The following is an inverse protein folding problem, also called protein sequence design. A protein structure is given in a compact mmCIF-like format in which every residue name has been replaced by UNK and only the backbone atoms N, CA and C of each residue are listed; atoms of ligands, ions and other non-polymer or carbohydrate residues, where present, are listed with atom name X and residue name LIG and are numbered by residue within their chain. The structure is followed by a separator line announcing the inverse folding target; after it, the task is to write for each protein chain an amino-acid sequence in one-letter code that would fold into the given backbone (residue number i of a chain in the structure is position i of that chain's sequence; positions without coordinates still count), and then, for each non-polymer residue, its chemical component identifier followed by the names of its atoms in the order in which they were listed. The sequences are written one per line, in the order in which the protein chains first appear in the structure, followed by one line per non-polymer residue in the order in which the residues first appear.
data_IF_701203257679
#
_entry.id   IF_701203257679
#
_cell.length_a   1.000
_cell.length_b   1.000
_cell.length_c   1.000
_cell.angle_alpha   90.00
_cell.angle_beta   90.00
_cell.angle_gamma   90.00
#
_symmetry.space_group_name_H-M   'P 1'
#
loop_
_entity.id
_entity.type
_entity.pdbx_description
1 polymer ?
#
# COMPACT_ATOMS: atom_id res chain seq x y z
N UNK A 1 63.38 46.52 37.79
CA UNK A 1 62.02 46.05 37.53
C UNK A 1 61.51 45.61 36.15
N UNK A 2 61.59 44.21 35.52
CA UNK A 2 61.16 44.68 33.89
C UNK A 2 59.86 43.75 34.03
N UNK A 3 58.59 44.33 32.87
CA UNK A 3 57.42 43.92 33.33
C UNK A 3 57.11 42.95 31.95
N UNK A 4 56.91 41.81 31.66
CA UNK A 4 56.85 41.16 31.28
C UNK A 4 55.39 41.06 30.20
N UNK A 5 55.27 41.47 29.43
CA UNK A 5 53.38 41.68 28.70
C UNK A 5 53.35 40.46 27.92
N UNK A 6 52.25 39.47 28.60
CA UNK A 6 52.09 38.39 28.16
C UNK A 6 50.62 39.05 27.29
N UNK A 7 50.89 38.24 25.84
CA UNK A 7 50.05 38.29 24.66
C UNK A 7 48.76 37.11 24.65
N UNK A 8 48.06 37.01 24.79
CA UNK A 8 47.11 36.06 24.30
C UNK A 8 46.42 36.20 23.34
N UNK A 9 46.70 34.89 22.51
CA UNK A 9 46.89 34.18 21.36
C UNK A 9 45.66 34.15 21.13
N UNK A 10 44.04 34.61 20.97
CA UNK A 10 42.79 33.71 21.41
C UNK A 10 42.31 33.19 19.65
N UNK A 11 42.39 32.03 19.97
CA UNK A 11 41.86 31.12 18.50
C UNK A 11 40.46 31.16 18.29
N UNK A 12 40.19 31.49 16.87
CA UNK A 12 38.81 31.99 16.71
C UNK A 12 38.53 30.21 16.05
N UNK A 13 37.58 29.26 16.78
CA UNK A 13 37.14 28.35 16.33
C UNK A 13 36.28 28.76 15.31
N UNK A 14 36.15 28.62 13.62
CA UNK A 14 35.07 28.37 13.25
C UNK A 14 34.57 26.89 12.65
N UNK A 15 33.12 27.13 13.41
CA UNK A 15 32.51 26.20 13.39
C UNK A 15 31.83 25.34 11.59
N UNK A 16 32.44 24.87 11.46
CA UNK A 16 31.91 24.87 9.77
C UNK A 16 30.01 24.09 9.70
N UNK A 17 29.46 24.63 9.33
CA UNK A 17 28.38 23.82 9.77
C UNK A 17 28.22 22.99 8.63
N UNK A 18 27.74 21.84 8.10
CA UNK A 18 27.78 20.65 7.63
C UNK A 18 26.37 20.32 7.48
N UNK A 19 25.82 21.08 6.25
CA UNK A 19 24.16 21.14 6.29
C UNK A 19 24.37 19.17 5.85
N UNK A 20 23.63 18.65 6.10
CA UNK A 20 23.45 17.55 5.70
C UNK A 20 23.04 17.53 4.26
N UNK A 21 23.64 16.85 3.25
CA UNK A 21 23.21 16.65 1.94
C UNK A 21 21.93 15.60 2.06
N UNK A 22 20.71 16.42 1.59
CA UNK A 22 19.35 15.23 0.95
C UNK A 22 19.93 13.72 0.56
N UNK A 23 19.68 12.98 1.33
CA UNK A 23 20.13 11.48 0.20
C UNK A 23 19.21 11.47 -0.78
N UNK A 24 20.01 10.88 -1.96
CA UNK A 24 19.70 10.37 -3.20
C UNK A 24 18.00 10.24 -3.12
N UNK A 25 17.03 10.17 -3.79
CA UNK A 25 15.61 9.51 -3.72
C UNK A 25 16.16 8.32 -4.20
N UNK A 26 15.01 7.27 -3.18
CA UNK A 26 14.99 5.66 -3.77
C UNK A 26 14.47 5.94 -4.69
N UNK A 27 14.40 4.52 -5.21
CA UNK A 27 13.87 4.14 -6.53
C UNK A 27 12.85 3.25 -6.12
N UNK A 28 11.85 3.51 -7.10
CA UNK A 28 10.41 2.61 -6.46
C UNK A 28 9.95 2.20 -7.87
N UNK A 29 10.02 0.79 -8.23
CA UNK A 29 8.90 0.10 -8.88
C UNK A 29 7.88 0.71 -9.15
N UNK A 30 6.64 0.84 -9.97
CA UNK A 30 5.53 0.45 -10.02
C UNK A 30 5.24 -0.83 -11.08
N UNK A 31 4.66 -1.83 -10.06
CA UNK A 31 4.68 -2.81 -11.44
C UNK A 31 3.05 -3.09 -11.79
N UNK A 32 2.44 -2.99 -13.16
CA UNK A 32 1.16 -3.27 -13.58
C UNK A 32 1.08 -4.41 -15.05
N UNK A 33 -0.22 -4.21 -15.66
CA UNK A 33 -0.09 -4.70 -16.96
C UNK A 33 -1.18 -5.94 -16.92
N UNK A 34 -1.69 -6.01 -16.11
CA UNK A 34 -2.70 -7.05 -15.47
C UNK A 34 -3.40 -6.34 -14.26
N UNK A 35 -4.87 -6.44 -14.32
CA UNK A 35 -5.46 -6.78 -12.88
C UNK A 35 -7.20 -7.63 -13.30
N UNK A 36 -8.01 -7.55 -12.46
CA UNK A 36 -9.51 -8.19 -12.33
C UNK A 36 -10.18 -7.55 -12.96
N UNK A 37 -9.75 -7.81 -14.62
CA UNK A 37 -11.01 -7.49 -15.70
C UNK A 37 -10.98 -6.24 -15.52
N UNK A 38 -12.54 -5.64 -16.48
CA UNK A 38 -12.56 -4.37 -16.66
C UNK A 38 -13.16 -3.43 -14.92
N UNK A 39 -12.87 -4.29 -13.92
CA UNK A 39 -12.99 -3.82 -12.63
C UNK A 39 -12.18 -2.93 -11.93
N UNK A 40 -10.75 -3.27 -12.70
CA UNK A 40 -9.71 -2.74 -12.12
C UNK A 40 -8.49 -2.00 -12.69
N UNK A 41 -9.01 -0.97 -13.61
CA UNK A 41 -8.23 -0.21 -14.39
C UNK A 41 -7.07 0.08 -14.33
N UNK A 42 -6.00 -0.88 -14.13
CA UNK A 42 -4.27 -0.34 -13.87
C UNK A 42 -3.92 1.04 -14.81
N UNK A 43 -4.17 0.98 -16.08
CA UNK A 43 -3.90 2.27 -16.98
C UNK A 43 -4.44 3.66 -16.63
N UNK A 44 -5.16 3.62 -15.42
CA UNK A 44 -5.46 4.80 -14.84
C UNK A 44 -4.87 4.91 -13.77
N UNK A 45 -5.08 3.75 -12.72
CA UNK A 45 -4.11 3.96 -11.43
C UNK A 45 -3.15 4.44 -11.64
N UNK A 46 -2.28 3.73 -11.87
CA UNK A 46 -0.72 3.49 -12.68
C UNK A 46 -0.14 4.77 -12.13
N UNK A 47 -0.92 5.83 -13.59
CA UNK A 47 -0.38 7.36 -13.23
C UNK A 47 -0.81 8.09 -11.78
N UNK A 48 -1.85 7.57 -11.37
CA UNK A 48 -2.11 8.20 -10.19
C UNK A 48 -1.33 7.64 -9.02
N UNK A 49 -1.12 6.76 -8.62
CA UNK A 49 -0.22 5.98 -7.81
C UNK A 49 1.71 6.77 -8.07
N UNK A 50 2.02 6.61 -9.33
CA UNK A 50 2.70 7.24 -9.69
C UNK A 50 3.15 9.20 -9.11
N UNK A 51 2.13 9.04 -9.51
CA UNK A 51 1.94 11.05 -9.07
C UNK A 51 1.78 10.93 -7.26
N UNK A 52 1.07 10.20 -6.80
CA UNK A 52 1.37 10.37 -5.25
C UNK A 52 2.83 10.05 -5.00
N UNK A 53 3.08 8.97 -5.34
CA UNK A 53 4.17 8.82 -4.58
C UNK A 53 6.01 10.11 -4.99
N UNK A 54 5.57 10.31 -6.43
CA UNK A 54 6.93 11.06 -6.89
C UNK A 54 6.29 12.82 -6.30
N UNK A 55 5.46 12.91 -5.48
CA UNK A 55 4.87 14.37 -5.06
C UNK A 55 6.24 14.45 -3.29
N UNK A 56 6.09 13.10 -3.12
CA UNK A 56 6.99 13.25 -1.92
C UNK A 56 8.31 13.72 -1.79
N UNK A 57 8.82 13.95 -3.09
CA UNK A 57 10.46 13.79 -3.41
C UNK A 57 11.49 12.93 -2.46
N UNK A 58 10.81 11.99 -1.82
CA UNK A 58 11.82 10.77 -1.77
C UNK A 58 12.08 9.72 -2.83
N UNK A 59 11.43 9.61 -3.56
CA UNK A 59 11.14 8.47 -5.01
C UNK A 59 11.67 9.19 -5.88
N UNK A 60 12.19 8.17 -6.88
CA UNK A 60 12.31 8.54 -8.47
C UNK A 60 11.63 7.17 -8.35
N UNK A 61 10.12 7.38 -9.64
CA UNK A 61 9.03 6.08 -9.52
C UNK A 61 9.34 5.75 -11.28
N UNK A 62 9.95 4.21 -11.09
CA UNK A 62 9.80 3.65 -12.72
C UNK A 62 8.36 2.83 -12.91
N UNK A 63 7.84 2.96 -14.16
CA UNK A 63 6.62 1.81 -14.50
C UNK A 63 7.57 0.62 -14.91
N UNK A 64 7.41 -0.20 -14.60
CA UNK A 64 7.14 -1.84 -15.42
C UNK A 64 6.08 -2.62 -15.69
N UNK A 65 5.72 -2.23 -17.03
CA UNK A 65 4.46 -3.22 -17.28
C UNK A 65 4.47 -4.47 -17.81
N UNK A 66 4.09 -5.55 -17.15
CA UNK A 66 4.16 -6.98 -17.41
C UNK A 66 3.51 -7.15 -18.92
N UNK A 67 3.89 -8.01 -19.90
CA UNK A 67 2.95 -8.34 -21.02
C UNK A 67 1.56 -8.72 -20.82
N UNK A 68 1.13 -8.29 -21.83
CA UNK A 68 -0.36 -8.33 -21.70
C UNK A 68 -0.66 -10.14 -21.77
N UNK A 69 -1.72 -10.81 -21.01
CA UNK A 69 -2.24 -12.03 -21.07
C UNK A 69 -2.30 -12.18 -22.56
N UNK A 70 -1.76 -14.01 -22.61
CA UNK A 70 -1.32 -14.62 -24.02
C UNK A 70 -0.14 -14.02 -24.26
N UNK A 71 0.66 -13.05 -23.88
CA UNK A 71 1.97 -12.84 -24.76
C UNK A 71 2.92 -14.13 -23.90
N UNK A 72 4.03 -13.59 -25.10
CA UNK A 72 5.43 -14.12 -24.00
C UNK A 72 6.27 -13.54 -23.47
N UNK A 73 6.13 -14.21 -22.08
CA UNK A 73 7.14 -13.86 -20.72
C UNK A 73 8.33 -14.02 -20.89
N UNK A 74 8.75 -15.15 -21.98
CA UNK A 74 9.96 -15.68 -21.86
C UNK A 74 11.42 -14.21 -21.38
N UNK A 75 11.12 -13.21 -21.85
CA UNK A 75 11.91 -11.91 -21.58
C UNK A 75 11.50 -11.13 -20.52
N UNK A 76 10.27 -11.80 -20.19
CA UNK A 76 10.20 -10.64 -18.83
C UNK A 76 10.69 -10.87 -17.50
N UNK A 77 12.08 -10.04 -17.50
CA UNK A 77 12.84 -10.33 -16.07
C UNK A 77 12.80 -8.89 -15.23
N UNK A 78 12.29 -8.31 -14.44
CA UNK A 78 11.92 -6.81 -13.73
C UNK A 78 13.22 -7.17 -12.54
N UNK A 79 14.22 -6.01 -12.81
CA UNK A 79 15.17 -6.27 -12.15
C UNK A 79 15.04 -5.53 -10.95
N UNK A 80 14.17 -6.60 -9.80
CA UNK A 80 13.75 -6.47 -8.70
C UNK A 80 15.02 -5.84 -7.69
N UNK A 81 15.98 -6.14 -7.54
CA UNK A 81 17.42 -5.47 -6.82
C UNK A 81 17.47 -4.41 -7.09
N UNK A 82 17.40 -3.57 -8.18
CA UNK A 82 17.93 -2.34 -8.27
C UNK A 82 16.74 -1.13 -7.37
N UNK A 83 15.42 -1.80 -7.15
CA UNK A 83 15.05 -1.40 -6.61
C UNK A 83 14.25 -1.16 -4.52
N UNK A 84 14.24 0.06 -3.90
CA UNK A 84 13.93 -0.17 -2.32
C UNK A 84 12.70 -0.84 -2.02
N UNK A 85 11.92 -0.32 -3.16
CA UNK A 85 10.17 -1.03 -3.16
C UNK A 85 10.00 -1.31 -4.39
N UNK A 86 8.90 -2.02 -4.59
CA UNK A 86 7.97 -2.73 -5.29
C UNK A 86 6.44 -2.62 -5.22
N UNK A 87 5.92 -1.44 -5.91
CA UNK A 87 4.28 -1.00 -5.59
C UNK A 87 3.73 -2.14 -6.68
N UNK A 88 2.93 -2.88 -6.39
CA UNK A 88 2.13 -4.17 -6.96
C UNK A 88 0.74 -3.39 -6.73
N UNK A 89 0.02 -2.97 -8.56
CA UNK A 89 -0.71 -2.60 -8.65
C UNK A 89 -0.91 -3.82 -10.40
N UNK A 90 -0.69 -4.89 -9.75
CA UNK A 90 -1.17 -6.16 -10.96
C UNK A 90 -2.03 -7.11 -10.12
N UNK A 91 -2.81 -7.93 -10.84
CA UNK A 91 -3.56 -8.55 -10.63
C UNK A 91 -3.90 -10.35 -11.38
N UNK A 92 -3.14 -10.96 -11.27
CA UNK A 92 -2.64 -12.49 -12.18
C UNK A 92 -2.94 -13.51 -11.39
N UNK A 93 -3.20 -14.49 -12.50
CA UNK A 93 -3.47 -16.01 -12.36
C UNK A 93 -2.03 -16.71 -11.95
N UNK A 94 -1.67 -17.75 -11.59
CA UNK A 94 -0.62 -18.41 -11.06
C UNK A 94 0.16 -18.71 -12.55
N UNK A 95 -0.10 -18.77 -13.67
CA UNK A 95 0.60 -19.18 -14.35
C UNK A 95 0.97 -18.27 -15.15
N UNK A 96 0.86 -17.01 -14.89
CA UNK A 96 1.08 -15.54 -15.55
C UNK A 96 2.84 -15.95 -15.26
N UNK A 97 3.46 -15.46 -14.22
CA UNK A 97 4.78 -15.45 -13.91
C UNK A 97 5.60 -16.78 -14.24
N UNK A 98 6.66 -16.71 -15.06
CA UNK A 98 7.46 -17.82 -14.98
C UNK A 98 8.15 -17.99 -13.65
N UNK A 99 8.85 -19.57 -13.64
CA UNK A 99 9.26 -19.30 -12.49
C UNK A 99 10.10 -18.82 -12.17
N UNK A 100 11.04 -18.33 -12.71
CA UNK A 100 12.45 -17.72 -12.82
C UNK A 100 12.11 -16.13 -12.04
N UNK A 101 10.63 -15.82 -12.54
CA UNK A 101 10.25 -14.10 -12.28
C UNK A 101 9.83 -14.31 -10.51
N UNK A 102 9.21 -15.61 -10.82
CA UNK A 102 8.88 -15.62 -9.13
C UNK A 102 9.53 -15.55 -8.02
N UNK A 103 10.79 -16.52 -8.50
CA UNK A 103 11.89 -17.04 -7.68
C UNK A 103 12.74 -15.49 -7.62
N UNK A 104 12.92 -14.71 -8.48
CA UNK A 104 13.48 -13.48 -8.26
C UNK A 104 13.05 -12.58 -7.47
N UNK A 105 11.63 -12.13 -7.58
CA UNK A 105 10.68 -11.78 -6.63
C UNK A 105 10.68 -12.10 -5.24
N UNK A 106 10.61 -13.30 -4.98
CA UNK A 106 10.69 -14.07 -3.66
C UNK A 106 11.86 -13.65 -2.86
N UNK A 107 13.28 -13.71 -3.68
CA UNK A 107 14.36 -13.75 -3.08
C UNK A 107 14.62 -11.91 -2.83
N UNK A 108 14.01 -11.34 -3.69
CA UNK A 108 14.00 -10.18 -3.21
C UNK A 108 13.49 -9.62 -2.30
N UNK A 109 12.14 -9.88 -1.94
CA UNK A 109 11.60 -9.55 -0.70
C UNK A 109 12.43 -10.02 0.18
N UNK A 110 12.42 -11.21 0.69
CA UNK A 110 13.04 -12.44 1.33
C UNK A 110 14.33 -11.46 1.94
N UNK A 111 15.10 -11.06 1.38
CA UNK A 111 16.26 -10.26 0.97
C UNK A 111 16.71 -8.74 1.89
N UNK A 112 15.33 -8.34 2.13
CA UNK A 112 14.94 -6.88 2.51
C UNK A 112 13.68 -6.07 1.58
N UNK A 113 13.78 -6.47 0.11
CA UNK A 113 13.33 -5.65 -0.81
C UNK A 113 11.83 -5.19 -0.17
N UNK A 114 11.60 -3.65 -0.34
CA UNK A 114 10.32 -3.62 -0.11
C UNK A 114 9.11 -4.11 -0.78
N UNK A 115 7.99 -4.30 -0.34
CA UNK A 115 6.79 -4.46 -1.00
C UNK A 115 5.29 -3.61 -0.67
N UNK A 116 5.17 -3.04 -1.60
CA UNK A 116 3.54 -2.35 -1.26
C UNK A 116 2.02 -3.20 -1.82
N UNK A 117 1.45 -3.65 -1.35
CA UNK A 117 0.49 -4.58 -2.17
C UNK A 117 -0.91 -3.15 -2.44
N UNK A 118 -1.28 -3.21 -3.02
CA UNK A 118 -2.48 -2.19 -3.58
C UNK A 118 -3.62 -2.82 -3.88
N UNK A 119 -4.97 -2.72 -3.35
CA UNK A 119 -6.18 -3.45 -3.14
C UNK A 119 -6.18 -4.58 -3.94
N UNK A 120 -6.81 -4.99 -5.52
CA UNK A 120 -6.26 -5.64 -6.47
C UNK A 120 -5.69 -6.83 -6.24
N UNK A 121 -4.43 -6.42 -5.87
CA UNK A 121 -2.97 -6.61 -6.08
C UNK A 121 -3.12 -7.87 -5.08
N UNK A 122 -3.81 -8.20 -4.05
CA UNK A 122 -4.21 -8.95 -3.22
C UNK A 122 -4.92 -10.38 -3.03
N UNK A 123 -5.28 -10.42 -4.69
CA UNK A 123 -6.15 -11.29 -5.91
C UNK A 123 -5.18 -11.90 -6.47
N UNK A 124 -3.66 -11.77 -6.80
CA UNK A 124 -3.01 -11.90 -7.66
C UNK A 124 -2.49 -13.47 -6.98
N UNK A 125 -2.15 -14.45 -8.25
CA UNK A 125 -1.53 -15.79 -7.55
C UNK A 125 -2.10 -16.52 -6.58
N UNK A 126 -2.69 -17.00 -6.25
CA UNK A 126 -3.46 -17.62 -5.13
C UNK A 126 -3.56 -18.75 -4.74
N UNK A 127 -2.43 -19.48 -5.88
CA UNK A 127 -1.48 -20.81 -5.45
C UNK A 127 -0.34 -20.48 -5.28
N UNK A 128 0.43 -19.43 -5.41
CA UNK A 128 1.56 -19.33 -4.93
C UNK A 128 2.20 -18.92 -3.75
N UNK A 129 2.47 -19.94 -2.92
CA UNK A 129 2.80 -19.87 -1.57
C UNK A 129 2.96 -19.00 -0.47
N UNK A 130 4.43 -18.25 -1.36
CA UNK A 130 5.81 -17.82 -0.63
C UNK A 130 4.46 -15.89 -1.26
N UNK A 131 4.06 -16.00 -2.16
CA UNK A 131 3.21 -14.66 -2.33
C UNK A 131 2.42 -14.30 -1.12
N UNK A 132 1.37 -15.54 -0.89
CA UNK A 132 0.37 -15.27 -0.35
C UNK A 132 1.00 -15.60 1.51
N UNK A 133 2.35 -15.93 1.43
CA UNK A 133 2.60 -15.33 2.97
C UNK A 133 3.43 -13.66 3.07
N UNK A 134 3.64 -13.18 1.86
CA UNK A 134 4.09 -11.97 1.53
C UNK A 134 2.97 -11.13 2.01
N UNK A 135 1.60 -11.49 1.73
CA UNK A 135 0.65 -10.75 1.54
C UNK A 135 -0.18 -10.45 2.47
N UNK A 136 0.11 -12.03 3.65
CA UNK A 136 -0.67 -11.96 4.95
C UNK A 136 -2.11 -12.23 4.49
N UNK A 137 -2.92 -11.97 3.77
CA UNK A 137 -4.28 -12.42 3.32
C UNK A 137 -4.73 -11.87 1.62
N UNK A 138 -5.56 -12.64 1.30
CA UNK A 138 -5.64 -12.33 -0.73
C UNK A 138 -7.43 -12.43 -0.68
N UNK A 139 -7.89 -12.31 -1.46
CA UNK A 139 -9.62 -12.67 -1.88
C UNK A 139 -9.49 -13.38 -3.57
N UNK A 140 -10.13 -13.46 -3.57
CA UNK A 140 -11.25 -14.09 -5.18
C UNK A 140 -10.73 -15.14 -5.64
N UNK A 141 -10.39 -15.43 -6.78
CA UNK A 141 -9.94 -16.34 -7.94
C UNK A 141 -10.02 -17.86 -7.17
N UNK A 142 -10.93 -18.04 -6.78
CA UNK A 142 -11.04 -19.01 -6.10
C UNK A 142 -10.68 -19.77 -4.87
N UNK A 143 -10.09 -18.25 -4.09
CA UNK A 143 -9.37 -18.46 -2.83
C UNK A 143 -10.32 -19.45 -2.07
N UNK A 144 -10.11 -20.37 -0.87
CA UNK A 144 -11.47 -21.03 0.10
C UNK A 144 -10.43 -21.17 1.44
N UNK A 145 -11.09 -22.09 2.39
CA UNK A 145 -10.30 -22.19 3.67
C UNK A 145 -9.14 -22.81 3.19
N UNK A 146 -8.93 -23.86 2.19
CA UNK A 146 -7.36 -23.84 2.10
C UNK A 146 -6.07 -22.96 1.72
N UNK A 147 -7.19 -21.91 1.27
CA UNK A 147 -6.05 -20.62 1.49
C UNK A 147 -5.58 -20.03 3.18
N UNK A 148 -5.95 -20.34 3.92
CA UNK A 148 -5.70 -20.19 5.23
C UNK A 148 -7.60 -19.65 6.08
N UNK A 149 -7.45 -18.93 7.02
CA UNK A 149 -8.20 -18.91 7.77
C UNK A 149 -9.11 -17.52 6.85
N UNK A 150 -9.69 -16.85 7.57
CA UNK A 150 -10.28 -15.13 7.56
C UNK A 150 -9.84 -14.92 8.87
N UNK A 151 -9.31 -13.61 8.56
CA UNK A 151 -8.52 -12.55 9.61
C UNK A 151 -9.14 -11.13 10.04
N UNK A 152 -9.83 -11.25 11.23
CA UNK A 152 -10.36 -9.50 11.21
C UNK A 152 -10.24 -9.35 12.67
N UNK A 153 -10.65 -7.88 12.98
CA UNK A 153 -9.79 -7.66 14.57
C UNK A 153 -11.72 -7.67 15.60
N UNK A 154 -11.66 -8.48 16.55
CA UNK A 154 -12.97 -8.49 17.55
C UNK A 154 -12.00 -8.14 18.81
N UNK A 155 -12.65 -6.94 19.72
CA UNK A 155 -12.35 -6.79 20.87
C UNK A 155 -10.72 -6.25 20.84
N UNK A 156 -10.60 -5.73 20.10
CA UNK A 156 -9.15 -5.15 19.48
C UNK A 156 -8.09 -6.40 19.61
N UNK A 157 -8.48 -7.49 18.99
CA UNK A 157 -7.37 -8.58 19.39
C UNK A 157 -7.50 -8.93 17.71
N UNK A 158 -6.47 -9.55 16.93
CA UNK A 158 -6.44 -10.14 15.64
C UNK A 158 -6.68 -11.55 15.91
N UNK A 159 -7.92 -11.73 15.39
CA UNK A 159 -8.63 -13.24 15.24
C UNK A 159 -8.60 -13.83 13.91
N UNK A 160 -9.57 -15.30 14.15
CA UNK A 160 -9.19 -16.17 12.68
C UNK A 160 -10.36 -16.69 12.73
N UNK A 161 -10.97 -17.20 11.76
CA UNK A 161 -12.12 -17.83 11.32
C UNK A 161 -11.85 -18.74 10.11
N UNK A 162 -11.52 -20.04 10.83
CA UNK A 162 -11.51 -21.17 10.05
C UNK A 162 -12.76 -21.78 9.22
N UNK A 163 -14.00 -21.20 9.26
CA UNK A 163 -15.24 -21.78 8.65
C UNK A 163 -15.14 -21.99 7.17
N UNK A 164 -15.63 -23.12 6.78
CA UNK A 164 -15.34 -23.13 5.15
C UNK A 164 -16.06 -22.43 4.28
N UNK A 165 -15.99 -21.59 3.22
CA UNK A 165 -16.29 -20.95 2.06
C UNK A 165 -15.27 -19.78 1.65
N UNK A 166 -15.62 -19.09 0.35
CA UNK A 166 -15.19 -18.13 0.00
C UNK A 166 -14.48 -17.23 0.57
N UNK A 167 -13.01 -16.55 0.10
CA UNK A 167 -12.45 -15.25 0.62
C UNK A 167 -12.51 -14.40 -0.67
N UNK A 168 -13.05 -13.32 0.16
CA UNK A 168 -12.99 -11.55 -0.45
C UNK A 168 -14.98 -11.95 -0.73
N UNK A 169 -14.99 -10.08 -0.53
CA UNK A 169 -16.21 -9.54 -0.32
C UNK A 169 -16.48 -8.33 -0.02
N UNK A 170 -17.34 -7.56 -0.64
CA UNK A 170 -17.19 -6.08 -0.72
C UNK A 170 -18.92 -5.71 -0.97
N UNK A 171 -19.43 -4.44 -0.08
CA UNK A 171 -20.80 -4.17 -0.25
C UNK A 171 -20.59 -3.11 -1.50
N UNK A 172 -21.50 -1.89 -1.36
CA UNK A 172 -21.75 -0.92 -1.92
C UNK A 172 -20.46 0.39 -1.69
N UNK A 173 -19.54 0.57 -2.76
CA UNK A 173 -18.73 1.76 -2.49
C UNK A 173 -19.33 2.66 -1.87
N UNK A 174 -19.57 2.91 -0.69
CA UNK A 174 -19.73 4.25 0.49
C UNK A 174 -18.60 4.74 0.77
N UNK A 175 -18.96 5.78 1.55
CA UNK A 175 -17.25 6.32 2.56
C UNK A 175 -18.05 5.40 4.03
N UNK A 176 -16.79 4.65 4.71
CA UNK A 176 -16.83 4.13 5.58
C UNK A 176 -15.27 4.56 6.66
N UNK A 177 -15.72 4.53 8.10
CA UNK A 177 -14.87 5.02 8.72
C UNK A 177 -13.39 3.99 8.79
N UNK A 178 -12.27 4.38 9.00
CA UNK A 178 -11.04 3.52 8.99
C UNK A 178 -10.85 3.80 10.53
N UNK A 179 -10.62 2.79 11.39
CA UNK A 179 -10.36 2.92 12.88
C UNK A 179 -8.92 2.42 13.46
N UNK A 180 -8.29 3.31 13.61
CA UNK A 180 -6.77 2.93 13.80
C UNK A 180 -6.70 1.99 15.60
N UNK A 181 -5.76 0.56 14.96
CA UNK A 181 -5.09 -0.60 15.36
C UNK A 181 -3.99 -0.59 16.39
N UNK A 182 -3.25 0.00 15.77
CA UNK A 182 -1.53 0.44 16.00
C UNK A 182 -1.58 1.42 15.94
N UNK A 183 -1.31 2.66 16.56
CA UNK A 183 -1.04 4.18 17.00
C UNK A 183 0.58 4.53 16.59
N UNK A 184 1.76 3.70 17.04
CA UNK A 184 2.71 3.44 17.64
C UNK A 184 3.32 3.05 16.20
N UNK A 185 2.92 2.29 15.24
CA UNK A 185 3.45 2.12 14.03
C UNK A 185 3.91 3.43 13.26
N UNK A 186 4.97 3.27 12.90
CA UNK A 186 5.51 4.41 11.57
C UNK A 186 4.54 5.13 11.00
N UNK A 187 3.79 4.23 10.30
CA UNK A 187 3.15 4.43 9.28
C UNK A 187 1.86 5.21 10.32
N UNK A 188 1.41 5.07 11.03
CA UNK A 188 -0.06 4.87 11.76
C UNK A 188 0.33 6.32 12.59
N UNK A 189 1.63 6.37 13.15
CA UNK A 189 1.51 7.53 14.11
C UNK A 189 1.32 9.03 14.12
N UNK A 190 0.60 9.34 14.76
CA UNK A 190 0.42 10.54 14.61
C UNK A 190 -0.70 11.35 13.43
N UNK A 191 -1.30 10.08 13.24
CA UNK A 191 -2.72 9.60 12.06
C UNK A 191 -4.23 10.39 13.12
N UNK A 192 -5.11 10.61 13.48
CA UNK A 192 -5.88 10.40 13.83
C UNK A 192 -6.43 9.41 14.20
N UNK A 193 -7.11 8.56 15.34
CA UNK A 193 -7.84 7.26 15.88
C UNK A 193 -8.75 6.59 14.96
N UNK A 194 -9.89 7.64 13.72
CA UNK A 194 -10.29 7.20 13.47
C UNK A 194 -10.60 8.62 12.12
N UNK A 195 -10.90 7.97 10.71
CA UNK A 195 -11.02 8.37 10.32
C UNK A 195 -12.17 8.45 9.14
N UNK A 196 -12.69 9.04 8.06
CA UNK A 196 -14.06 8.60 7.08
C UNK A 196 -12.79 8.57 5.66
N UNK A 197 -12.65 7.20 4.93
CA UNK A 197 -12.75 6.91 3.70
C UNK A 197 -13.56 7.41 2.59
N UNK A 198 -12.75 7.86 1.63
CA UNK A 198 -13.97 8.22 0.60
C UNK A 198 -14.49 6.56 0.10
N UNK A 199 -15.38 7.20 -0.67
CA UNK A 199 -16.32 5.85 -1.09
C UNK A 199 -15.84 4.65 -1.92
N UNK A 200 -15.46 3.86 -1.47
CA UNK A 200 -14.35 2.72 -1.83
C UNK A 200 -15.07 1.07 -1.68
N UNK A 201 -14.28 0.05 -2.51
CA UNK A 201 -14.72 -1.20 -1.94
C UNK A 201 -13.58 -1.31 -0.72
N UNK A 202 -14.52 -1.67 0.35
CA UNK A 202 -14.74 -2.35 1.96
C UNK A 202 -14.13 -3.91 1.41
N UNK A 203 -13.00 -4.23 0.99
CA UNK A 203 -12.76 -5.22 1.48
C UNK A 203 -12.95 -6.27 2.58
N UNK A 204 -13.50 -7.55 2.40
CA UNK A 204 -13.64 -8.30 3.99
C UNK A 204 -13.92 -9.64 3.18
N UNK A 205 -13.75 -10.48 4.42
CA UNK A 205 -13.37 -12.00 4.71
C UNK A 205 -12.37 -12.33 4.11
N UNK A 206 -11.10 -11.74 3.56
CA UNK A 206 -9.81 -11.95 3.11
C UNK A 206 -9.25 -13.45 3.80
N UNK A 207 -8.62 -14.25 3.12
CA UNK A 207 -8.27 -15.18 3.73
C UNK A 207 -6.73 -15.58 3.23
N UNK A 208 -6.00 -16.42 4.34
CA UNK A 208 -4.43 -16.11 3.87
C UNK A 208 -3.80 -17.10 5.50
N UNK A 209 -2.38 -17.19 5.28
CA UNK A 209 -1.32 -17.40 6.04
C UNK A 209 -1.92 -16.81 7.28
N UNK A 210 -1.50 -15.16 7.33
CA UNK A 210 -1.61 -14.62 8.37
C UNK A 210 -0.42 -14.72 8.81
N UNK A 211 1.00 -15.34 8.67
CA UNK A 211 2.39 -15.54 9.43
C UNK A 211 2.90 -13.61 9.21
N UNK A 212 3.18 -13.56 10.49
CA UNK A 212 4.49 -12.04 10.67
C UNK A 212 3.78 -11.09 10.37
N UNK A 213 2.00 -11.14 10.57
CA UNK A 213 1.31 -10.03 9.99
C UNK A 213 0.58 -9.15 11.35
N UNK A 214 0.70 -8.04 11.11
CA UNK A 214 0.07 -7.23 11.96
C UNK A 214 -1.40 -6.28 11.27
N UNK A 215 -2.06 -6.14 11.57
CA UNK A 215 -3.09 -4.84 11.65
C UNK A 215 -3.02 -3.84 12.45
N UNK A 216 -2.52 -2.45 11.03
CA UNK A 216 -2.66 -1.15 11.45
C UNK A 216 -3.87 -0.50 11.71
N UNK A 217 -4.89 -0.98 10.94
CA UNK A 217 -6.18 -0.39 10.70
C UNK A 217 -7.16 -1.22 10.26
N UNK A 218 -8.40 -0.93 10.51
CA UNK A 218 -9.44 -1.56 10.47
C UNK A 218 -11.17 -1.11 9.52
N UNK A 219 -11.80 -1.19 9.67
CA UNK A 219 -13.24 -0.68 9.11
C UNK A 219 -14.45 -1.53 9.13
N UNK A 220 -15.23 -1.12 10.03
CA UNK A 220 -16.20 -2.20 10.12
C UNK A 220 -17.06 -2.54 8.64
N UNK A 221 -17.39 -4.30 8.55
CA UNK A 221 -18.13 -4.31 7.38
C UNK A 221 -19.16 -4.49 7.31
N UNK A 222 -19.89 -3.62 7.62
CA UNK A 222 -21.43 -3.34 7.66
C UNK A 222 -22.46 -3.95 7.21
N UNK A 223 -23.41 -4.79 7.47
CA UNK A 223 -23.99 -5.61 7.34
C UNK A 223 -25.38 -4.92 6.42
N UNK A 224 -25.82 -4.14 6.77
CA UNK A 224 -26.30 -3.42 6.24
C UNK A 224 -25.77 -2.86 4.43
N UNK A 225 -24.70 -3.22 4.20
CA UNK A 225 -24.40 -2.83 3.06
C UNK A 225 -23.65 -4.01 2.49
N UNK A 226 -24.42 -5.57 2.92
CA UNK A 226 -23.56 -6.60 2.30
C UNK A 226 -22.14 -6.97 3.07
N UNK A 227 -22.13 -6.44 4.35
CA UNK A 227 -20.60 -6.80 4.87
C UNK A 227 -20.75 -7.68 5.42
N UNK A 228 -19.51 -8.07 6.59
CA UNK A 228 -19.39 -9.42 7.37
C UNK A 228 -19.38 -9.30 8.61
N UNK A 229 -20.08 -7.94 8.88
CA UNK A 229 -20.50 -7.68 9.84
C UNK A 229 -18.88 -7.62 11.36
N UNK A 230 -17.86 -7.57 10.46
CA UNK A 230 -16.56 -8.03 11.31
C UNK A 230 -15.91 -6.45 11.04
N UNK A 231 -14.58 -6.19 12.03
CA UNK A 231 -13.59 -5.16 11.50
C UNK A 231 -12.77 -5.54 10.87
N UNK A 232 -13.02 -5.58 9.20
CA UNK A 232 -11.68 -6.28 8.24
C UNK A 232 -10.97 -4.97 8.46
N UNK A 233 -9.78 -5.92 8.39
CA UNK A 233 -8.13 -5.40 8.10
C UNK A 233 -8.07 -4.50 6.50
N UNK A 234 -7.88 -3.10 6.83
CA UNK A 234 -7.74 -2.36 5.57
C UNK A 234 -6.17 -1.78 5.72
N UNK A 235 -5.55 -1.51 6.38
CA UNK A 235 -3.63 -1.67 6.34
C UNK A 235 -3.28 -2.47 7.38
N UNK A 236 -2.20 -2.94 6.62
CA UNK A 236 -1.77 -4.43 7.32
C UNK A 236 0.24 -4.20 6.53
N UNK A 237 0.79 -4.94 7.76
CA UNK A 237 1.75 -4.88 7.58
C UNK A 237 2.43 -6.38 7.92
N UNK A 238 3.36 -7.04 7.04
CA UNK A 238 3.92 -8.04 6.93
C UNK A 238 5.69 -8.04 6.96
N UNK A 239 6.13 -9.31 7.65
CA UNK A 239 7.91 -9.77 7.59
C UNK A 239 7.63 -11.37 6.70
N UNK A 240 8.63 -10.68 5.75
CA UNK A 240 9.00 -11.52 4.95
C UNK A 240 10.06 -12.08 4.85
N UNK A 241 11.36 -12.78 5.79
CA UNK A 241 12.11 -12.62 5.70
C UNK A 241 13.04 -11.46 6.25
N UNK A 242 13.93 -10.42 5.92
CA UNK A 242 13.96 -9.40 5.74
C UNK A 242 13.18 -7.90 5.39
N UNK A 243 12.29 -8.58 4.23
CA UNK A 243 11.77 -7.81 3.53
C UNK A 243 10.68 -6.96 4.85
N UNK A 244 9.95 -5.91 4.06
CA UNK A 244 8.90 -5.61 4.71
C UNK A 244 7.67 -5.15 3.67
N UNK A 245 6.53 -5.55 4.06
CA UNK A 245 5.08 -5.29 3.60
C UNK A 245 4.09 -4.74 4.07
N UNK A 246 3.98 -3.67 3.43
CA UNK A 246 3.08 -2.93 3.94
C UNK A 246 1.78 -3.35 2.51
N UNK A 247 0.64 -3.72 2.85
CA UNK A 247 -0.70 -3.92 2.15
C UNK A 247 -1.99 -3.20 2.17
N UNK A 248 -2.31 -2.53 1.20
CA UNK A 248 -3.55 -1.28 1.39
C UNK A 248 -4.82 -2.42 0.81
N UNK A 249 -5.47 -2.70 1.15
CA UNK A 249 -7.23 -3.12 0.54
C UNK A 249 -7.88 -1.94 0.12
N UNK A 250 -7.32 -0.43 0.00
CA UNK A 250 -8.21 0.67 -0.40
C UNK A 250 -7.25 0.87 -1.42
N UNK A 251 -8.16 1.82 -2.53
CA UNK A 251 -8.00 1.89 -3.73
C UNK A 251 -8.42 1.11 -5.03
N UNK A 252 -9.59 1.28 -4.67
CA UNK A 252 -10.31 -0.32 -5.93
C UNK A 252 -10.20 1.05 -7.07
N UNK A 253 -10.19 2.07 -7.41
CA UNK A 253 -10.65 3.04 -8.31
C UNK A 253 -9.76 4.06 -7.93
N UNK A 254 -9.95 5.18 -8.94
CA UNK A 254 -9.44 7.00 -9.01
C UNK A 254 -9.95 7.58 -7.62
N UNK A 255 -11.21 7.14 -7.55
CA UNK A 255 -12.36 7.77 -6.56
C UNK A 255 -11.61 7.37 -5.12
N UNK A 256 -11.06 6.10 -4.55
CA UNK A 256 -10.72 5.83 -3.62
C UNK A 256 -9.16 6.03 -3.72
N UNK A 257 -8.61 6.03 -4.72
CA UNK A 257 -7.27 6.77 -4.56
C UNK A 257 -6.83 7.92 -4.54
N UNK A 258 -7.95 8.85 -4.93
CA UNK A 258 -8.14 10.35 -4.44
C UNK A 258 -8.11 10.81 -3.13
N UNK A 259 -8.76 9.79 -2.13
CA UNK A 259 -8.81 9.95 -0.86
C UNK A 259 -7.42 10.64 0.01
N UNK A 260 -7.50 11.78 0.62
CA UNK A 260 -6.37 11.95 1.02
C UNK A 260 -5.61 11.04 2.30
N UNK A 261 -6.57 10.61 2.84
CA UNK A 261 -5.68 8.82 3.74
C UNK A 261 -5.28 8.02 2.90
N UNK A 262 -5.88 7.94 1.98
CA UNK A 262 -5.50 6.85 0.49
C UNK A 262 -3.68 7.20 0.26
N UNK A 263 -3.85 8.22 0.32
CA UNK A 263 -2.38 9.21 -0.84
C UNK A 263 -1.31 9.00 0.70
N UNK A 264 -2.12 9.60 1.90
CA UNK A 264 -1.13 9.79 3.15
C UNK A 264 -0.46 8.21 3.43
N UNK A 265 -1.16 7.38 3.53
CA UNK A 265 -1.35 6.26 3.92
C UNK A 265 -0.48 5.51 2.81
N UNK A 266 -0.40 5.35 1.30
CA UNK A 266 0.06 4.71 0.59
C UNK A 266 1.87 5.35 0.20
N UNK A 267 2.05 6.98 1.20
CA UNK A 267 3.09 7.45 0.64
C UNK A 267 3.92 7.05 2.13
N UNK A 268 3.40 6.97 3.24
CA UNK A 268 4.27 6.60 4.38
C UNK A 268 4.35 5.19 4.34
N UNK A 269 3.16 3.96 3.56
CA UNK A 269 3.40 3.08 3.83
C UNK A 269 4.90 2.32 2.33
N UNK A 270 4.84 3.19 1.55
CA UNK A 270 5.90 2.98 0.87
C UNK A 270 7.73 3.15 1.15
N UNK A 271 7.32 4.50 1.85
CA UNK A 271 8.42 4.90 2.61
C UNK A 271 8.99 3.81 3.58
N UNK A 272 7.69 3.20 4.64
CA UNK A 272 8.60 2.07 5.58
C UNK A 272 8.88 0.99 5.08
N UNK A 273 8.05 0.53 3.76
CA UNK A 273 8.24 -0.77 3.19
C UNK A 273 10.14 -0.54 2.51
N UNK A 274 10.11 0.68 1.79
CA UNK A 274 11.38 0.88 1.75
C UNK A 274 12.98 1.19 2.38
N UNK A 275 12.05 1.72 3.36
CA UNK A 275 13.64 2.19 4.55
C UNK A 275 13.32 1.85 5.64
N UNK A 276 12.12 1.24 6.43
CA UNK A 276 11.93 1.03 7.56
C UNK A 276 11.93 2.40 8.29
N UNK A 277 11.68 3.73 8.03
CA UNK A 277 11.19 4.98 8.82
C UNK A 277 10.21 5.22 7.93
N UNK A 278 9.81 6.14 8.35
CA UNK A 278 8.58 7.78 8.40
C UNK A 278 8.91 8.61 8.63
N UNK A 279 9.14 9.70 7.30
CA UNK A 279 9.52 11.10 7.52
C UNK A 279 8.30 11.96 7.07
N UNK A 280 7.55 11.62 6.36
CA UNK A 280 6.29 12.24 6.12
C UNK A 280 5.32 12.60 6.81
N UNK A 281 4.65 13.92 7.47
CA UNK A 281 4.18 14.40 8.27
C UNK A 281 2.73 14.48 8.35
N UNK A 282 1.88 14.54 8.87
CA UNK A 282 0.31 14.46 8.52
C UNK A 282 -0.55 15.75 7.78
N UNK A 283 -0.86 16.27 6.62
CA UNK A 283 -1.23 17.05 6.18
C UNK A 283 -2.32 17.58 7.23
N UNK A 284 -2.64 18.81 7.20
CA UNK A 284 -3.71 19.21 7.89
C UNK A 284 -5.24 19.05 6.88
N UNK A 285 -5.15 18.82 5.85
CA UNK A 285 -6.32 17.96 5.29
C UNK A 285 -6.51 16.90 5.35
N UNK A 286 -6.04 16.17 6.25
CA UNK A 286 -6.01 14.47 6.77
C UNK A 286 -7.68 14.68 7.06
N UNK A 287 -8.33 13.96 6.42
CA UNK A 287 -9.99 13.46 6.96
C UNK A 287 -10.16 13.32 8.42
N UNK A 288 -11.24 13.70 8.99
CA UNK A 288 -11.80 13.39 10.12
C UNK A 288 -12.77 12.31 10.35
N UNK A 289 -13.05 11.57 11.68
CA UNK A 289 -14.29 10.44 11.68
C UNK A 289 -15.48 10.86 10.85
N UNK A 290 -15.55 12.40 10.75
CA UNK A 290 -17.19 12.59 10.08
C UNK A 290 -17.32 12.97 8.72
N UNK A 291 -16.07 13.80 8.03
CA UNK A 291 -15.48 14.09 7.00
C UNK A 291 -14.38 13.24 6.00
N UNK A 292 -14.79 13.10 4.77
CA UNK A 292 -14.68 12.63 4.01
C UNK A 292 -13.60 13.83 3.55
N UNK A 293 -11.94 13.71 3.12
CA UNK A 293 -11.18 14.49 2.05
C UNK A 293 -10.52 14.13 0.87
N UNK A 294 -10.29 14.97 -0.13
CA UNK A 294 -9.84 14.30 -1.09
C UNK A 294 -9.20 14.94 -2.32
N UNK A 295 -7.98 14.73 -3.34
CA UNK A 295 -7.88 15.42 -4.21
C UNK A 295 -8.37 15.67 -5.51
N UNK A 296 -8.90 16.58 -5.79
CA UNK A 296 -9.50 16.96 -7.02
C UNK A 296 -8.56 16.53 -7.78
N UNK A 297 -7.17 16.70 -8.07
CA UNK A 297 -6.51 16.92 -9.01
C UNK A 297 -6.03 15.14 -9.35
N UNK A 298 -6.19 14.56 -8.54
CA UNK A 298 -6.19 13.22 -8.65
C UNK A 298 -7.55 12.32 -9.14
N UNK A 299 -8.79 12.94 -8.43
CA UNK A 299 -9.92 12.89 -8.89
C UNK A 299 -10.14 12.78 -10.74
N UNK A 300 -9.69 13.92 -10.89
CA UNK A 300 -9.87 14.48 -12.45
C UNK A 300 -9.09 13.77 -13.69
N UNK A 301 -7.85 12.56 -13.10
CA UNK A 301 -7.34 11.97 -13.99
C UNK A 301 -7.97 10.58 -14.54
N UNK A 302 -9.13 10.60 -13.73
CA UNK A 302 -9.67 9.70 -14.45
C UNK A 302 -10.68 9.83 -15.89
N UNK A 303 -10.91 9.32 -16.86
CA UNK A 303 -11.28 10.19 -17.93
C UNK A 303 -12.65 10.09 -17.19
N UNK A 304 -13.62 9.28 -16.93
CA UNK A 304 -15.19 9.51 -16.49
C UNK A 304 -15.19 10.57 -15.41
N UNK A 305 -14.42 10.58 -14.78
CA UNK A 305 -14.73 12.11 -14.13
C UNK A 305 -14.28 13.38 -14.53
N UNK A 306 -13.24 13.08 -15.76
CA UNK A 306 -12.93 14.23 -16.41
C UNK A 306 -14.02 15.23 -17.31
N UNK A 307 -15.05 13.87 -17.53
CA UNK A 307 -16.30 13.93 -18.03
C UNK A 307 -17.76 14.36 -17.66
N UNK A 308 -17.27 14.93 -16.20
CA UNK A 308 -18.11 15.48 -15.23
C UNK A 308 -19.16 14.52 -14.91
N UNK A 309 -18.72 12.82 -14.57
CA UNK A 309 -19.27 11.75 -13.97
C UNK A 309 -18.74 11.23 -12.97
N UNK A 310 -19.58 11.30 -11.86
CA UNK A 310 -18.63 11.01 -10.13
C UNK A 310 -18.78 9.69 -10.78
N UNK A 311 -17.28 8.97 -10.63
CA UNK A 311 -17.27 7.74 -10.29
C UNK A 311 -17.77 6.58 -9.99
N UNK A 312 -18.42 7.07 -8.64
CA UNK A 312 -19.63 6.72 -7.73
C UNK A 312 -20.96 6.46 -8.08
N UNK A 313 -21.16 7.39 -9.11
CA UNK A 313 -22.43 7.32 -10.18
C UNK A 313 -22.79 6.10 -11.47
N UNK A 314 -21.22 6.11 -11.67
CA UNK A 314 -20.97 5.40 -13.27
C UNK A 314 -21.95 4.22 -12.77
N UNK A 315 -22.71 3.90 -13.51
CA UNK A 315 -24.03 2.92 -14.26
C UNK A 315 -22.58 1.20 -13.78
N UNK A 316 -23.73 0.93 -12.39
CA UNK A 316 -22.67 -0.49 -12.70
C UNK A 316 -22.33 -1.46 -13.83
N UNK A 317 -21.54 -1.36 -14.48
CA UNK A 317 -21.72 -2.42 -15.92
C UNK A 317 -21.35 -3.94 -15.56
#
# INVERSE_FOLDING_TARGET
MKRALHACVGAVLIAVAVTPRAAAPGRVMILDGESGGPYHRWQVMTPVLKKILVETALFTVDVVTAPPPGADFSAFEPAFTQYAAVVMNYDAPDERWPASVKSAFEQYVQNGGGLVVVHAADNAFPGWKAYNEMIGVGGWRNRNESAGPRWFVKDGALTSDNSPGPAGSHGTRLPFVIAVQDANHPITRGLPKAWMHQGDELYASLRGPGRNMSVLATAHSDPANHGSGRDEPQLIVVRYGRGRVFHTTLGHDVNGASSVDFVVTLQRGTEWAATGAVTQTVPATFPTADTVSYRADLAAMDPIYRNGLNPLDAPRR
#
